data_IF_607250035582
#
_entry.id   IF_607250035582
#
_cell.length_a   1.000
_cell.length_b   1.000
_cell.length_c   1.000
_cell.angle_alpha   90.00
_cell.angle_beta   90.00
_cell.angle_gamma   90.00
#
_symmetry.space_group_name_H-M   'P 1'
#
loop_
_entity.id
_entity.type
_entity.pdbx_description
1 polymer ?
#
# COMPACT_ATOMS: atom_id res chain seq x y z
N UNK A 1 9.07 -16.51 0.33
CA UNK A 1 8.96 -15.96 1.75
C UNK A 1 8.20 -14.17 0.96
N UNK A 2 7.39 -13.48 2.16
CA UNK A 2 7.20 -12.36 1.43
C UNK A 2 7.69 -11.24 1.91
N UNK A 3 7.73 -10.48 0.84
CA UNK A 3 9.12 -8.94 0.93
C UNK A 3 8.20 -8.32 2.37
N UNK A 4 9.35 -8.00 2.92
CA UNK A 4 9.16 -6.64 4.00
C UNK A 4 9.31 -5.40 3.65
N UNK A 5 8.69 -4.29 3.46
CA UNK A 5 9.10 -3.06 3.53
C UNK A 5 8.81 -2.08 4.58
N UNK A 6 9.68 -1.29 5.11
CA UNK A 6 8.52 -0.23 6.08
C UNK A 6 8.92 1.34 5.72
N UNK A 7 7.68 2.53 5.76
CA UNK A 7 8.27 3.34 5.53
C UNK A 7 7.82 4.50 6.41
N UNK A 8 8.35 5.92 6.92
CA UNK A 8 7.80 6.92 7.68
C UNK A 8 7.09 8.11 6.87
N UNK A 9 5.74 8.17 6.54
CA UNK A 9 5.03 9.23 6.16
C UNK A 9 5.13 10.32 6.94
N UNK A 10 4.99 11.79 6.24
CA UNK A 10 4.74 12.94 7.15
C UNK A 10 3.37 13.24 6.80
N UNK A 11 2.18 12.36 6.97
CA UNK A 11 0.61 12.46 6.74
C UNK A 11 -0.13 12.03 7.88
N UNK A 12 -1.34 12.46 8.48
CA UNK A 12 -2.15 11.98 9.07
C UNK A 12 -2.24 10.29 8.96
N UNK A 13 -2.28 8.97 10.30
CA UNK A 13 -2.26 7.98 9.32
C UNK A 13 -3.45 7.61 8.64
N UNK A 14 -4.70 8.35 8.88
CA UNK A 14 -6.16 8.12 8.15
C UNK A 14 -6.22 8.67 6.94
N UNK A 15 -5.49 9.89 6.47
CA UNK A 15 -5.04 10.33 5.28
C UNK A 15 -4.02 9.45 4.58
N UNK A 16 -3.30 9.09 5.03
CA UNK A 16 -2.18 7.99 4.29
C UNK A 16 -2.75 6.75 3.93
N UNK A 17 -4.15 5.85 4.81
CA UNK A 17 -4.89 4.70 4.56
C UNK A 17 -5.63 5.08 3.68
N UNK A 18 -6.54 5.97 4.01
CA UNK A 18 -7.81 6.44 2.72
C UNK A 18 -7.08 6.69 1.54
N UNK A 19 -5.79 7.09 1.28
CA UNK A 19 -4.76 7.29 0.46
C UNK A 19 -4.90 6.20 -0.72
N UNK A 20 -4.64 4.99 0.56
CA UNK A 20 -3.73 4.17 -0.11
C UNK A 20 -5.01 3.01 -0.45
N UNK A 21 -6.19 3.31 0.05
CA UNK A 21 -7.45 2.44 -0.17
C UNK A 21 -8.18 2.56 -1.21
N UNK A 22 -8.01 4.19 -1.88
CA UNK A 22 -8.36 4.70 -2.88
C UNK A 22 -8.80 4.11 -4.21
N UNK A 23 -9.46 3.69 -4.85
CA UNK A 23 -9.46 2.75 -6.13
C UNK A 23 -9.16 3.67 -7.27
N UNK A 24 -9.13 4.91 -7.26
CA UNK A 24 -8.72 5.76 -8.41
C UNK A 24 -6.93 5.99 -8.20
N UNK A 25 -6.70 5.79 -6.60
CA UNK A 25 -4.90 6.25 -6.75
C UNK A 25 -4.15 4.56 -6.40
N UNK A 26 -4.69 3.79 -5.90
CA UNK A 26 -4.41 2.61 -5.72
C UNK A 26 -3.31 1.84 -6.79
N UNK A 27 -3.75 2.25 -7.92
CA UNK A 27 -3.01 1.99 -9.27
C UNK A 27 -1.81 2.36 -9.82
N UNK A 28 -1.55 3.98 -8.71
CA UNK A 28 -0.58 4.66 -8.84
C UNK A 28 1.31 4.08 -8.30
N UNK A 29 0.54 2.99 -6.95
CA UNK A 29 1.66 2.40 -6.16
C UNK A 29 1.24 0.80 -6.14
N UNK A 30 0.13 0.51 -6.42
CA UNK A 30 0.50 -0.83 -6.12
C UNK A 30 1.09 -1.85 -7.75
N UNK A 31 1.83 -2.70 -7.36
CA UNK A 31 2.66 -3.84 -8.26
C UNK A 31 1.20 -4.28 -9.22
N UNK A 32 2.20 -3.85 -10.96
CA UNK A 32 1.29 -4.25 -12.14
C UNK A 32 0.38 -5.80 -11.86
N UNK A 33 0.93 -7.04 -11.11
CA UNK A 33 0.44 -7.95 -10.42
C UNK A 33 -0.74 -7.90 -10.21
N UNK A 34 -0.84 -6.84 -9.26
CA UNK A 34 -1.99 -6.86 -8.48
C UNK A 34 -2.82 -6.33 -9.03
N UNK A 35 -2.82 -5.51 -10.04
CA UNK A 35 -3.22 -3.97 -10.97
C UNK A 35 -3.97 -5.12 -12.06
N UNK A 36 -3.59 -6.50 -12.42
CA UNK A 36 -4.18 -7.07 -13.68
C UNK A 36 -5.30 -7.32 -13.63
N UNK A 37 -5.96 -7.78 -12.53
CA UNK A 37 -7.50 -7.87 -12.66
C UNK A 37 -8.42 -6.74 -12.52
N UNK A 38 -7.84 -5.57 -12.70
CA UNK A 38 -8.59 -3.98 -12.57
C UNK A 38 -9.61 -3.90 -11.69
N UNK A 39 -10.17 -4.76 -10.54
CA UNK A 39 -10.67 -4.91 -9.38
C UNK A 39 -9.60 -4.94 -8.48
N UNK A 40 -9.49 -3.39 -7.93
CA UNK A 40 -8.24 -3.01 -6.97
C UNK A 40 -9.30 -3.22 -5.49
N UNK A 41 -9.95 -3.53 -5.61
CA UNK A 41 -10.82 -2.90 -3.92
C UNK A 41 -10.02 -4.03 -2.78
N UNK A 42 -9.50 -3.29 -1.88
CA UNK A 42 -8.53 -3.98 -0.70
C UNK A 42 -9.95 -4.73 0.39
N UNK A 43 -9.38 -6.12 0.71
CA UNK A 43 -10.03 -5.97 1.78
C UNK A 43 -10.03 -5.09 3.50
N UNK A 44 -10.33 -5.06 3.71
CA UNK A 44 -10.12 -3.60 4.51
C UNK A 44 -10.71 -4.52 6.18
N UNK A 45 -9.25 -4.53 7.02
CA UNK A 45 -10.29 -4.73 8.40
C UNK A 45 -10.55 -3.87 9.44
N UNK A 46 -12.18 -4.16 9.93
CA UNK A 46 -12.77 -3.03 10.37
C UNK A 46 -12.43 -2.41 11.52
N UNK A 47 -11.50 -3.22 12.19
CA UNK A 47 -10.98 -2.86 13.43
C UNK A 47 -8.85 -2.38 13.68
N UNK A 48 -8.83 -1.85 12.57
CA UNK A 48 -7.21 -1.55 12.11
C UNK A 48 -6.97 -0.73 10.55
N UNK A 49 -6.26 -0.40 10.30
CA UNK A 49 -5.65 0.93 9.01
C UNK A 49 -4.69 -0.17 8.71
N UNK A 50 -5.59 -1.33 8.34
CA UNK A 50 -5.00 -2.51 7.78
C UNK A 50 -5.65 -3.45 6.22
N UNK A 51 -5.21 -3.07 5.26
CA UNK A 51 -5.82 -3.69 4.16
C UNK A 51 -5.05 -4.42 3.33
N UNK A 52 -5.53 -5.58 2.24
CA UNK A 52 -5.25 -6.50 1.84
C UNK A 52 -5.79 -6.38 0.40
N UNK A 53 -4.94 -6.88 -0.90
CA UNK A 53 -4.80 -6.77 -2.38
C UNK A 53 -4.58 -8.19 -2.41
N UNK A 54 -5.56 -8.78 -3.25
CA UNK A 54 -5.10 -10.12 -4.05
C UNK A 54 -5.66 -10.04 -5.47
N UNK A 55 -4.37 -10.98 -6.29
CA UNK A 55 -5.05 -11.11 -7.67
C UNK A 55 -5.76 -12.42 -7.83
N UNK A 56 -6.78 -12.34 -8.48
CA UNK A 56 -7.80 -13.63 -9.01
C UNK A 56 -6.53 -14.25 -10.39
N UNK A 57 -6.06 -13.32 -11.03
CA UNK A 57 -5.27 -13.77 -12.66
C UNK A 57 -3.88 -13.92 -11.94
N UNK A 58 -3.04 -13.34 -10.78
CA UNK A 58 -2.19 -13.87 -9.85
C UNK A 58 -2.48 -14.40 -8.50
N UNK A 59 -3.05 -16.13 -8.34
CA UNK A 59 -3.04 -15.74 -6.87
C UNK A 59 -2.37 -15.76 -5.63
N UNK A 60 -0.41 -16.03 -6.60
CA UNK A 60 0.30 -16.11 -5.69
C UNK A 60 0.80 -15.04 -5.26
N UNK A 61 0.33 -14.14 -5.91
CA UNK A 61 0.15 -12.40 -5.47
C UNK A 61 -0.69 -12.16 -4.51
N UNK A 62 -0.03 -11.24 -3.39
CA UNK A 62 -0.45 -10.43 -2.21
C UNK A 62 0.18 -9.34 -2.05
N UNK A 63 -0.78 -7.83 -1.29
CA UNK A 63 -0.10 -6.99 -0.32
C UNK A 63 -0.44 -7.07 0.04
N UNK A 64 -0.52 -6.56 1.69
CA UNK A 64 -0.57 -5.83 2.68
C UNK A 64 -0.10 -4.94 3.67
N UNK A 65 -0.99 -3.92 3.55
CA UNK A 65 -0.39 -2.87 4.19
C UNK A 65 -1.17 -2.66 5.22
N UNK A 66 0.13 -1.81 6.58
CA UNK A 66 -0.77 -1.54 8.08
C UNK A 66 -0.06 -0.02 8.07
N UNK A 67 -1.13 0.47 8.60
CA UNK A 67 -0.94 1.78 8.71
C UNK A 67 -1.08 1.94 9.90
N UNK A 68 0.64 2.35 11.03
CA UNK A 68 0.29 2.82 12.42
C UNK A 68 0.28 4.32 12.73
N UNK A 69 0.09 4.89 13.39
CA UNK A 69 0.69 6.19 13.99
C UNK A 69 1.69 6.18 14.30
N UNK A 70 2.26 7.26 13.86
CA UNK A 70 4.39 7.39 14.21
C UNK A 70 4.02 8.86 14.81
N UNK A 71 5.65 9.01 15.49
CA UNK A 71 5.53 10.14 16.49
C UNK A 71 5.62 11.37 15.45
N UNK A 72 5.64 12.27 15.93
CA UNK A 72 5.56 13.96 15.58
C UNK A 72 3.94 14.03 14.14
N UNK A 73 2.93 13.41 14.45
CA UNK A 73 2.05 13.25 13.46
C UNK A 73 2.04 12.81 12.71
N UNK A 74 3.31 11.86 12.12
CA UNK A 74 3.41 10.96 10.91
C UNK A 74 2.63 9.50 11.16
N UNK A 75 2.82 8.56 9.87
CA UNK A 75 2.31 7.53 10.48
C UNK A 75 3.19 6.81 9.84
N UNK A 76 3.60 5.97 10.09
CA UNK A 76 4.21 4.60 9.53
C UNK A 76 4.02 3.55 8.67
N UNK A 77 4.20 3.28 7.82
CA UNK A 77 3.37 2.18 6.54
C UNK A 77 4.34 1.05 6.70
N UNK A 78 3.55 -0.37 6.88
CA UNK A 78 4.30 -1.73 6.75
C UNK A 78 3.43 -2.03 5.39
N UNK A 79 4.44 -2.31 5.03
CA UNK A 79 3.79 -3.48 3.38
C UNK A 79 4.77 -4.80 3.51
N UNK A 80 3.64 -5.92 3.38
CA UNK A 80 4.30 -7.39 3.23
C UNK A 80 3.61 -7.20 1.83
N UNK A 81 4.55 -7.48 0.91
CA UNK A 81 4.33 -7.86 -0.37
C UNK A 81 4.47 -9.80 -0.68
N UNK A 82 4.31 -10.74 -0.97
CA UNK A 82 3.86 -12.03 -1.02
C UNK A 82 3.77 -12.27 -2.86
N UNK A 83 5.01 -12.63 -3.54
CA UNK A 83 4.74 -12.92 -4.75
C UNK A 83 6.62 -13.59 -5.37
N UNK A 84 6.74 -13.38 -6.28
CA UNK A 84 8.03 -14.16 -6.78
C UNK A 84 8.93 -13.90 -6.51
N UNK A 85 10.49 -13.97 -7.21
CA UNK A 85 11.69 -13.73 -6.89
C UNK A 85 12.04 -11.94 -6.96
N UNK A 86 10.96 -11.60 -7.67
CA UNK A 86 11.24 -9.51 -7.80
C UNK A 86 10.28 -9.12 -6.40
N UNK A 87 9.87 -9.55 -5.71
CA UNK A 87 8.98 -9.20 -4.32
C UNK A 87 9.73 -8.17 -3.62
N UNK A 88 10.84 -8.68 -3.57
CA UNK A 88 12.08 -7.91 -2.45
C UNK A 88 12.23 -6.93 -2.89
N UNK A 89 12.49 -6.56 -4.56
CA UNK A 89 12.79 -5.05 -5.09
C UNK A 89 11.62 -4.38 -5.38
N UNK A 90 10.73 -4.72 -5.36
CA UNK A 90 9.22 -4.50 -5.23
C UNK A 90 8.71 -3.67 -4.15
N UNK A 91 8.57 -4.20 -3.09
CA UNK A 91 8.07 -3.66 -1.90
C UNK A 91 8.78 -2.57 -1.18
N UNK A 92 10.01 -1.85 -1.51
CA UNK A 92 10.85 -0.97 -1.16
C UNK A 92 10.62 0.18 -2.50
N UNK A 93 9.89 -0.11 -3.62
CA UNK A 93 9.45 0.51 -4.71
C UNK A 93 7.91 1.02 -4.36
N UNK A 94 7.15 -0.27 -4.18
CA UNK A 94 5.92 0.39 -4.32
C UNK A 94 5.52 1.28 -2.68
N UNK A 95 6.39 0.84 -2.14
CA UNK A 95 6.54 2.20 -0.63
C UNK A 95 6.59 3.58 -0.75
N UNK A 96 7.72 3.68 -1.90
CA UNK A 96 8.48 5.15 -2.26
C UNK A 96 7.11 5.65 -3.15
N UNK A 97 6.49 4.51 -3.85
CA UNK A 97 5.05 5.18 -4.94
C UNK A 97 4.09 5.39 -3.95
N UNK A 98 3.63 4.89 -2.82
CA UNK A 98 2.66 5.31 -2.06
C UNK A 98 2.80 6.24 -1.44
N UNK A 99 4.18 6.67 -0.86
CA UNK A 99 4.64 8.01 -0.16
C UNK A 99 4.70 8.94 -1.60
N UNK A 100 4.72 8.78 -1.92
CA UNK A 100 4.32 9.70 -3.65
C UNK A 100 3.26 10.23 -3.46
N UNK A 101 2.29 9.47 -3.75
CA UNK A 101 0.73 9.07 -4.07
C UNK A 101 0.25 10.20 -2.94
N UNK A 102 0.53 9.64 -2.08
CA UNK A 102 0.30 10.50 -0.61
C UNK A 102 0.27 11.99 -0.51
N UNK A 103 1.89 12.75 -1.32
CA UNK A 103 2.05 13.77 -0.99
C UNK A 103 1.72 14.58 -2.17
N UNK A 104 1.34 13.96 -3.17
CA UNK A 104 0.81 14.33 -4.05
C UNK A 104 -0.62 14.56 -3.74
N UNK A 105 -1.45 14.00 -3.05
CA UNK A 105 -2.32 13.76 -2.07
C UNK A 105 -2.71 15.22 -1.52
N UNK A 106 -2.15 15.71 -0.57
CA UNK A 106 -1.53 16.21 0.28
C UNK A 106 -1.23 18.14 -0.69
N UNK A 107 -1.04 17.90 -1.81
CA UNK A 107 -0.93 18.56 -2.59
C UNK A 107 -1.46 19.63 -3.45
N UNK A 108 -3.00 18.43 -3.76
CA UNK A 108 -3.85 18.80 -5.06
C UNK A 108 -4.85 19.08 -4.23
N UNK A 109 -5.27 19.53 -2.72
CA UNK A 109 -6.41 20.18 -2.28
C UNK A 109 -5.63 21.35 -1.69
#
# INVERSE_FOLDING_TARGET
MPAYAERGISAPPEVVFNTATDPDRVSAWLPEPLRADGDHRPDVDGDGMHARWRSASAPDWSAEIRVDPADAGGARVRLELTGDEAADGLADETLENLARTVADNLTAG
#
